data_IF_102968327863
#
_entry.id   IF_102968327863
#
_cell.length_a   1.000
_cell.length_b   1.000
_cell.length_c   1.000
_cell.angle_alpha   90.00
_cell.angle_beta   90.00
_cell.angle_gamma   90.00
#
_symmetry.space_group_name_H-M   'P 1'
#
loop_
_entity.id
_entity.type
_entity.pdbx_description
1 polymer ?
#
# COMPACT_ATOMS: atom_id res chain seq x y z
N UNK A 1 4.27 4.38 -23.13
CA UNK A 1 4.00 3.94 -22.31
C UNK A 1 5.64 4.05 -21.28
N UNK A 2 5.56 4.54 -20.10
CA UNK A 2 7.01 4.68 -19.62
C UNK A 2 7.48 3.29 -19.20
N UNK A 3 8.93 2.94 -19.02
CA UNK A 3 9.39 1.81 -18.22
C UNK A 3 8.72 0.77 -17.29
N UNK A 4 8.36 1.47 -16.64
CA UNK A 4 8.27 1.02 -15.35
C UNK A 4 6.27 0.65 -15.26
N UNK A 5 5.58 1.59 -16.26
CA UNK A 5 4.14 1.50 -16.18
C UNK A 5 4.08 0.12 -17.52
N UNK A 6 5.07 0.15 -18.41
CA UNK A 6 5.32 -0.72 -19.37
C UNK A 6 5.34 -2.47 -18.82
N UNK A 7 5.93 -2.33 -17.50
CA UNK A 7 5.90 -3.45 -17.08
C UNK A 7 5.14 -4.17 -16.27
N UNK A 8 4.23 -3.31 -15.66
CA UNK A 8 2.91 -3.77 -14.68
C UNK A 8 1.56 -3.73 -15.43
N UNK A 9 1.49 -2.27 -16.33
CA UNK A 9 0.51 -2.18 -16.46
C UNK A 9 0.11 -3.04 -18.42
N UNK A 10 0.91 -3.82 -18.76
CA UNK A 10 0.45 -4.27 -19.95
C UNK A 10 0.28 -5.60 -19.71
N UNK A 11 0.41 -5.69 -18.43
CA UNK A 11 -0.83 -7.09 -18.20
C UNK A 11 -2.22 -7.01 -17.71
N UNK A 12 -2.98 -7.43 -18.90
CA UNK A 12 -4.69 -7.38 -18.71
C UNK A 12 -5.29 -7.14 -17.34
N UNK A 13 -4.49 -8.67 -16.52
CA UNK A 13 -4.80 -8.94 -14.70
C UNK A 13 -4.12 -8.00 -13.73
N UNK A 14 -3.58 -6.87 -14.27
CA UNK A 14 -2.93 -5.96 -12.92
C UNK A 14 -3.56 -5.72 -11.86
N UNK A 15 -4.77 -5.48 -12.05
CA UNK A 15 -6.07 -5.02 -10.98
C UNK A 15 -6.00 -6.24 -9.83
N UNK A 16 -5.93 -7.50 -10.29
CA UNK A 16 -5.49 -8.89 -9.52
C UNK A 16 -4.23 -9.11 -8.92
N UNK A 17 -3.37 -8.83 -9.87
CA UNK A 17 -1.97 -8.91 -9.82
C UNK A 17 -1.06 -7.61 -9.46
N UNK A 18 -1.73 -6.68 -8.47
CA UNK A 18 -1.55 -5.68 -8.10
C UNK A 18 -0.21 -5.45 -7.44
N UNK A 19 0.75 -6.78 -7.22
CA UNK A 19 2.14 -7.02 -6.56
C UNK A 19 3.06 -6.76 -7.18
N UNK A 20 2.43 -6.84 -8.89
CA UNK A 20 3.55 -6.94 -9.90
C UNK A 20 4.27 -5.59 -9.60
N UNK A 21 3.48 -4.69 -9.69
CA UNK A 21 4.31 -3.49 -9.72
C UNK A 21 5.87 -3.42 -8.42
N UNK A 22 5.74 -4.01 -7.87
CA UNK A 22 7.15 -4.55 -7.06
C UNK A 22 8.16 -4.46 -8.06
N UNK A 23 8.24 -5.63 -8.77
CA UNK A 23 8.98 -6.46 -9.44
C UNK A 23 9.66 -4.82 -10.78
N UNK A 24 9.01 -4.10 -11.23
CA UNK A 24 8.92 -3.11 -12.09
C UNK A 24 9.92 -1.76 -11.35
N UNK A 25 10.46 -1.74 -10.58
CA UNK A 25 11.26 -0.62 -10.15
C UNK A 25 12.89 -0.39 -10.95
N UNK A 26 12.95 0.37 -10.85
CA UNK A 26 13.89 1.32 -11.67
C UNK A 26 14.93 2.11 -10.87
N UNK A 27 15.95 2.53 -11.35
CA UNK A 27 16.77 3.85 -10.74
C UNK A 27 17.53 2.89 -9.27
N UNK A 28 18.05 3.80 -8.34
CA UNK A 28 18.48 3.79 -6.93
C UNK A 28 17.54 2.82 -6.62
N UNK A 29 16.45 3.17 -6.61
CA UNK A 29 15.67 1.91 -5.78
C UNK A 29 15.21 0.66 -6.29
N UNK A 30 15.99 0.19 -7.24
CA UNK A 30 15.37 -1.16 -7.55
C UNK A 30 15.79 -2.00 -6.53
N UNK A 31 17.19 -2.36 -6.13
CA UNK A 31 17.09 -2.94 -5.28
C UNK A 31 16.62 -3.44 -3.65
N UNK A 32 16.38 -2.25 -3.66
CA UNK A 32 15.84 -2.41 -2.26
C UNK A 32 14.08 -2.06 -1.87
N UNK A 33 13.64 -1.87 -2.98
CA UNK A 33 12.19 -1.02 -2.54
C UNK A 33 11.23 -2.72 -3.10
N UNK A 34 10.73 -3.61 -2.28
CA UNK A 34 9.46 -4.53 -2.56
C UNK A 34 8.18 -3.99 -1.72
N UNK A 35 8.17 -3.15 -1.07
CA UNK A 35 6.94 -2.37 -0.43
C UNK A 35 6.33 -3.70 0.57
N UNK A 36 4.64 -4.10 0.47
CA UNK A 36 4.54 -5.12 1.06
C UNK A 36 3.99 -6.39 -0.14
N UNK A 37 4.81 -6.53 -0.60
CA UNK A 37 5.17 -7.68 -1.99
C UNK A 37 5.17 -9.05 -0.90
N UNK A 38 4.42 -9.95 -1.28
CA UNK A 38 4.72 -11.37 -0.79
C UNK A 38 3.79 -11.18 0.82
N UNK A 39 3.38 -9.53 1.12
CA UNK A 39 2.66 -9.64 2.46
C UNK A 39 1.19 -10.19 2.10
N UNK A 40 0.24 -9.45 3.81
CA UNK A 40 -0.81 -9.59 3.39
C UNK A 40 -1.71 -8.46 2.71
N UNK A 41 -2.75 -9.13 2.08
CA UNK A 41 -4.08 -7.67 1.46
C UNK A 41 -4.61 -7.19 2.42
N UNK A 42 -4.66 -5.40 2.44
CA UNK A 42 -5.18 -4.76 3.89
C UNK A 42 -6.03 -3.88 2.86
N UNK A 43 -7.49 -4.14 2.93
CA UNK A 43 -8.16 -2.80 2.29
C UNK A 43 -8.73 -1.82 3.43
N UNK A 44 -8.64 -0.83 2.83
CA UNK A 44 -9.05 0.58 4.07
C UNK A 44 -10.17 0.62 3.76
N UNK A 45 -11.24 0.81 4.55
CA UNK A 45 -12.67 0.46 4.25
C UNK A 45 -13.87 1.63 5.78
N UNK A 46 -12.50 2.57 5.79
CA UNK A 46 -12.98 3.62 6.85
C UNK A 46 -11.77 4.52 7.18
N UNK A 47 -12.53 6.03 6.91
CA UNK A 47 -11.57 6.87 6.54
C UNK A 47 -11.38 8.30 7.89
N UNK A 48 -11.99 7.31 8.77
CA UNK A 48 -11.33 7.82 10.69
C UNK A 48 -9.82 7.34 10.92
N UNK A 49 -9.54 8.38 11.39
CA UNK A 49 -8.20 8.04 12.20
C UNK A 49 -8.22 8.18 13.47
N UNK A 50 -7.65 7.40 14.68
CA UNK A 50 -7.65 7.27 16.21
C UNK A 50 -5.79 6.97 15.94
N UNK A 51 -4.57 7.90 16.78
CA UNK A 51 -3.66 8.06 16.81
C UNK A 51 -3.35 7.09 17.77
N UNK A 52 -4.20 6.74 18.55
CA UNK A 52 -4.11 6.20 20.03
C UNK A 52 -4.36 4.56 19.92
N UNK A 53 -5.50 4.33 19.31
CA UNK A 53 -6.48 3.51 19.26
C UNK A 53 -6.82 3.06 17.58
N UNK A 54 -5.77 2.85 16.90
CA UNK A 54 -6.55 2.81 15.08
C UNK A 54 -7.04 1.37 15.37
N UNK A 55 -8.39 1.42 14.99
CA UNK A 55 -9.03 -0.10 14.46
C UNK A 55 -8.66 -0.65 12.88
N UNK A 56 -9.12 -2.17 13.13
CA UNK A 56 -9.25 -2.13 11.65
C UNK A 56 -9.95 -1.66 10.96
N UNK A 57 -9.88 -1.48 9.67
CA UNK A 57 -10.43 -0.98 8.38
C UNK A 57 -9.96 0.28 7.92
N UNK A 58 -9.45 1.14 9.35
CA UNK A 58 -8.46 2.41 9.16
C UNK A 58 -6.84 2.08 8.62
N UNK A 59 -6.52 3.41 7.82
CA UNK A 59 -5.20 3.29 6.93
C UNK A 59 -3.85 3.11 8.57
N UNK A 60 -4.69 3.87 9.30
CA UNK A 60 -2.91 4.18 10.33
C UNK A 60 -3.05 2.61 11.07
N UNK A 61 -3.92 1.77 11.44
CA UNK A 61 -4.60 0.12 11.96
C UNK A 61 -3.26 -0.40 10.43
N UNK A 62 -3.76 -0.66 9.67
CA UNK A 62 -2.48 -1.16 8.40
C UNK A 62 -1.72 -0.64 7.87
N UNK A 63 -1.27 0.62 8.50
CA UNK A 63 0.50 1.31 8.31
C UNK A 63 1.57 0.58 9.39
N UNK A 64 0.71 0.62 10.62
CA UNK A 64 1.56 0.23 12.01
C UNK A 64 1.80 -1.08 12.32
N UNK A 65 1.59 -2.26 11.33
CA UNK A 65 1.19 -3.74 11.29
C UNK A 65 3.00 -3.56 11.36
N UNK A 66 3.26 -5.00 12.14
CA UNK A 66 4.67 -4.72 11.69
C UNK A 66 5.23 -6.12 10.63
N UNK A 67 4.26 -7.07 10.26
CA UNK A 67 4.43 -7.76 9.23
C UNK A 67 3.57 -6.51 7.96
N UNK A 68 4.75 -7.11 6.38
CA UNK A 68 4.03 -6.68 5.23
C UNK A 68 2.83 -7.00 5.12
N UNK A 69 2.25 -5.12 4.41
CA UNK A 69 1.20 -4.99 4.17
C UNK A 69 0.83 -4.68 2.57
N UNK A 70 -0.03 -5.18 1.75
CA UNK A 70 -0.15 -4.63 0.06
C UNK A 70 -1.24 -3.29 1.12
N UNK A 71 -1.77 -2.76 1.29
CA UNK A 71 -2.81 -1.46 1.41
C UNK A 71 -3.28 -1.26 0.31
N UNK A 72 -4.55 -1.52 0.27
CA UNK A 72 -5.81 -0.46 -0.76
C UNK A 72 -6.96 0.06 0.16
N UNK A 73 -7.39 0.86 -0.86
CA UNK A 73 -8.73 1.49 -0.54
C UNK A 73 -10.24 0.55 -1.53
N UNK A 74 -11.00 0.54 -0.42
CA UNK A 74 -12.67 0.11 -0.95
C UNK A 74 -12.99 0.73 -1.65
N UNK A 75 -12.88 2.08 -1.23
CA UNK A 75 -13.28 3.20 -2.45
C UNK A 75 -12.90 4.49 -2.29
N UNK A 76 -13.49 5.54 -2.84
CA UNK A 76 -12.41 7.08 -2.76
C UNK A 76 -12.74 7.64 -1.32
N UNK A 77 -11.63 7.76 -1.36
CA UNK A 77 -11.70 8.33 0.65
C UNK A 77 -11.09 9.53 0.56
N UNK A 78 -11.56 10.79 1.77
CA UNK A 78 -11.16 11.93 2.02
C UNK A 78 -10.34 11.72 3.71
N UNK A 79 -9.07 10.76 3.89
CA UNK A 79 -8.74 10.24 5.04
C UNK A 79 -7.86 12.17 5.59
N UNK A 80 -8.73 12.53 6.85
CA UNK A 80 -8.15 13.06 7.70
C UNK A 80 -6.88 12.83 8.81
N UNK A 81 -5.64 13.00 8.54
CA UNK A 81 -5.14 12.34 9.89
C UNK A 81 -4.69 13.41 11.06
N UNK A 82 -5.07 13.05 12.40
CA UNK A 82 -5.07 13.62 13.26
C UNK A 82 -3.47 13.90 13.93
N UNK A 83 -2.73 13.04 13.37
CA UNK A 83 -1.15 13.12 13.64
C UNK A 83 -0.87 12.36 12.66
N UNK A 84 0.97 12.67 12.59
CA UNK A 84 1.76 12.19 11.67
C UNK A 84 1.31 10.88 11.60
N UNK A 85 1.41 10.04 10.03
CA UNK A 85 1.59 8.58 9.70
C UNK A 85 2.74 7.96 9.55
N UNK A 86 3.08 7.36 11.02
CA UNK A 86 4.47 6.77 10.82
C UNK A 86 4.03 5.28 11.32
N UNK A 87 5.07 4.62 10.23
CA UNK A 87 5.08 3.33 10.07
C UNK A 87 6.05 2.92 11.48
N UNK A 88 5.66 2.62 12.72
CA UNK A 88 7.03 1.85 13.78
C UNK A 88 7.68 0.84 13.21
N UNK A 89 9.21 0.97 12.73
CA UNK A 89 9.97 0.20 13.22
C UNK A 89 10.78 0.22 14.12
#
# INVERSE_FOLDING_TARGET
MKEIDSCWRSNPDWASERCALADCVVGFGHQATVGGKNGAFYQVTDSSDDPINPKPGTLRYGVIQTEPMWITFSEDMVITLKNELNYDQ
#
